data_IF_608549938210
#
_entry.id   IF_608549938210
#
_cell.length_a   1.000
_cell.length_b   1.000
_cell.length_c   1.000
_cell.angle_alpha   90.00
_cell.angle_beta   90.00
_cell.angle_gamma   90.00
#
_symmetry.space_group_name_H-M   'P 1'
#
loop_
_entity.id
_entity.type
_entity.pdbx_description
1 polymer ?
#
# COMPACT_ATOMS: atom_id res chain seq x y z
N UNK A 1 -67.26 -3.21 30.66
CA UNK A 1 -66.41 -2.45 29.98
C UNK A 1 -65.20 -3.44 29.53
N UNK A 2 -64.65 -3.30 28.23
CA UNK A 2 -63.32 -4.08 27.70
C UNK A 2 -62.40 -2.94 27.30
N UNK A 3 -61.28 -3.04 27.89
CA UNK A 3 -60.35 -1.85 27.50
C UNK A 3 -59.94 -2.36 26.15
N UNK A 4 -60.37 -1.60 25.14
CA UNK A 4 -59.95 -1.42 23.75
C UNK A 4 -58.62 -1.53 23.32
N UNK A 5 -58.50 -2.71 22.69
CA UNK A 5 -57.11 -3.35 21.93
C UNK A 5 -56.76 -2.55 21.05
N UNK A 6 -56.02 -1.37 21.10
CA UNK A 6 -55.62 -0.34 20.16
C UNK A 6 -54.90 -1.45 18.93
N UNK A 7 -54.68 -2.21 18.27
CA UNK A 7 -54.48 -2.37 17.32
C UNK A 7 -54.01 -1.25 16.50
N UNK A 8 -52.66 -0.94 17.03
CA UNK A 8 -51.57 -0.17 16.09
C UNK A 8 -50.93 -0.62 14.81
N UNK A 9 -51.83 -0.19 13.81
CA UNK A 9 -51.07 -0.49 12.50
C UNK A 9 -49.71 -0.20 12.39
N UNK A 10 -48.72 -1.00 12.74
CA UNK A 10 -47.29 -0.93 12.52
C UNK A 10 -47.28 -0.38 11.35
N UNK A 11 -47.17 0.71 10.68
CA UNK A 11 -46.44 1.60 9.35
C UNK A 11 -45.62 0.52 8.96
N UNK A 12 -45.56 -0.34 7.76
CA UNK A 12 -44.07 -0.72 7.75
C UNK A 12 -43.50 -0.21 6.74
N UNK A 13 -42.46 -0.26 7.28
CA UNK A 13 -41.96 1.20 6.95
C UNK A 13 -40.98 1.15 5.86
N UNK A 14 -41.39 1.66 4.09
CA UNK A 14 -40.85 0.70 3.30
C UNK A 14 -39.42 1.12 3.04
N UNK A 15 -38.54 -0.01 2.46
CA UNK A 15 -37.14 -0.09 2.39
C UNK A 15 -36.89 0.97 1.92
N UNK A 16 -36.04 2.44 2.00
CA UNK A 16 -35.45 3.05 0.67
C UNK A 16 -34.27 2.29 0.38
N UNK A 17 -34.24 1.77 -0.93
CA UNK A 17 -32.93 1.26 -1.74
C UNK A 17 -31.90 2.39 -1.54
N UNK A 18 -32.16 3.48 -2.32
CA UNK A 18 -31.41 4.90 -1.84
C UNK A 18 -30.69 4.89 -0.43
N UNK A 19 -30.94 5.05 0.60
CA UNK A 19 -30.87 4.58 1.60
C UNK A 19 -29.51 3.89 1.89
N UNK A 20 -29.94 2.93 1.20
CA UNK A 20 -29.23 1.06 1.29
C UNK A 20 -27.67 1.49 0.26
N UNK A 21 -28.36 2.21 -1.27
CA UNK A 21 -27.17 2.48 -1.56
C UNK A 21 -26.06 3.26 -0.75
N UNK A 22 -26.86 4.71 -0.80
CA UNK A 22 -26.05 5.80 0.40
C UNK A 22 -24.59 5.27 1.37
N UNK A 23 -25.53 4.29 2.30
CA UNK A 23 -24.79 3.76 3.29
C UNK A 23 -23.80 2.93 2.68
N UNK A 24 -24.22 1.89 1.77
CA UNK A 24 -23.52 0.80 1.04
C UNK A 24 -21.75 1.93 0.62
N UNK A 25 -22.07 2.76 0.07
CA UNK A 25 -21.01 3.69 -0.79
C UNK A 25 -20.32 4.24 0.36
N UNK A 26 -20.93 5.05 1.25
CA UNK A 26 -20.31 5.55 2.58
C UNK A 26 -19.42 4.50 3.35
N UNK A 27 -19.59 3.24 3.51
CA UNK A 27 -18.85 1.65 3.65
C UNK A 27 -17.49 1.89 3.41
N UNK A 28 -18.30 1.80 1.63
CA UNK A 28 -16.65 1.40 0.82
C UNK A 28 -15.58 2.73 0.70
N UNK A 29 -15.99 3.75 0.65
CA UNK A 29 -15.47 5.40 0.58
C UNK A 29 -14.49 4.64 2.20
N UNK A 30 -14.98 4.66 3.43
CA UNK A 30 -14.35 4.65 5.09
C UNK A 30 -13.44 3.12 4.76
N UNK A 31 -13.93 2.29 4.20
CA UNK A 31 -12.94 1.00 3.71
C UNK A 31 -11.48 1.52 3.06
N UNK A 32 -11.53 2.41 1.87
CA UNK A 32 -10.84 2.88 1.13
C UNK A 32 -9.65 3.64 1.96
N UNK A 33 -10.43 4.86 2.70
CA UNK A 33 -9.58 5.60 3.54
C UNK A 33 -8.66 4.89 4.82
N UNK A 34 -9.37 3.58 5.27
CA UNK A 34 -8.75 2.89 6.48
C UNK A 34 -7.67 2.34 5.68
N UNK A 35 -7.36 1.72 4.66
CA UNK A 35 -6.77 1.17 3.98
C UNK A 35 -5.06 1.80 3.65
N UNK A 36 -5.79 3.73 3.04
CA UNK A 36 -4.75 4.64 2.82
C UNK A 36 -3.99 4.47 3.68
N UNK A 37 -4.80 4.68 4.99
CA UNK A 37 -4.04 5.14 6.20
C UNK A 37 -2.82 4.59 6.47
N UNK A 38 -3.55 2.85 7.02
CA UNK A 38 -2.59 1.50 7.02
C UNK A 38 -1.38 1.13 6.02
N UNK A 39 -1.51 1.59 4.78
CA UNK A 39 -0.40 1.76 3.74
C UNK A 39 0.53 2.86 3.99
N UNK A 40 0.13 3.93 4.21
CA UNK A 40 0.90 5.03 4.82
C UNK A 40 2.07 4.76 5.92
N UNK A 41 0.60 4.18 7.21
CA UNK A 41 2.08 3.79 8.19
C UNK A 41 3.07 2.71 7.43
N UNK A 42 2.59 1.84 6.78
CA UNK A 42 3.36 0.61 5.94
C UNK A 42 4.25 1.04 5.23
N UNK A 43 4.18 2.09 4.53
CA UNK A 43 4.94 2.83 3.57
C UNK A 43 6.61 3.26 4.77
N UNK A 44 5.71 4.16 6.04
CA UNK A 44 6.70 4.47 6.78
C UNK A 44 8.07 3.93 7.61
N UNK A 45 7.45 2.22 7.41
CA UNK A 45 8.23 1.15 7.91
C UNK A 45 9.29 0.83 7.00
N UNK A 46 8.75 0.89 5.89
CA UNK A 46 9.53 0.38 4.92
C UNK A 46 11.20 1.25 4.35
N UNK A 47 11.67 0.57 3.56
CA UNK A 47 13.05 1.38 2.94
C UNK A 47 13.00 2.74 2.36
N UNK A 48 13.32 3.57 2.76
CA UNK A 48 12.83 5.08 2.03
C UNK A 48 12.54 4.65 0.14
N UNK A 49 11.72 5.06 -0.83
CA UNK A 49 12.03 5.17 -2.04
C UNK A 49 13.05 5.81 -2.96
N UNK A 50 13.34 5.36 -3.94
CA UNK A 50 14.60 5.85 -4.86
C UNK A 50 14.94 7.36 -5.20
N UNK A 51 13.28 7.67 -5.57
CA UNK A 51 12.72 8.77 -5.51
C UNK A 51 12.21 9.18 -4.31
N UNK A 52 12.59 10.15 -3.63
CA UNK A 52 11.00 11.18 -2.96
C UNK A 52 9.96 11.75 -3.06
N UNK A 53 9.40 10.63 -2.25
CA UNK A 53 7.23 11.05 -2.07
C UNK A 53 7.24 12.51 -2.56
N UNK A 54 6.87 13.09 -3.94
CA UNK A 54 6.71 14.12 -4.51
C UNK A 54 4.98 14.49 -3.59
N UNK A 55 4.57 15.09 -2.45
CA UNK A 55 3.88 15.01 -1.62
C UNK A 55 2.77 16.10 -2.02
N UNK A 56 3.11 17.37 -2.88
CA UNK A 56 2.66 18.25 -3.48
C UNK A 56 1.34 17.25 -4.92
N UNK A 57 2.56 16.46 -5.24
CA UNK A 57 1.86 15.51 -6.59
C UNK A 57 0.70 14.45 -6.22
N UNK A 58 1.05 14.13 -5.40
CA UNK A 58 0.63 12.84 -3.92
C UNK A 58 -0.38 13.60 -4.06
N UNK A 59 -1.06 14.75 -2.90
CA UNK A 59 -1.97 15.39 -2.72
C UNK A 59 -2.71 15.89 -3.82
N UNK A 60 -2.31 16.41 -5.01
CA UNK A 60 -3.48 16.90 -6.11
C UNK A 60 -3.72 15.45 -7.12
N UNK A 61 -3.18 14.06 -6.90
CA UNK A 61 -4.15 13.42 -7.18
C UNK A 61 -4.66 12.32 -6.19
N UNK A 62 -4.70 13.00 -4.84
CA UNK A 62 -5.54 12.10 -3.73
C UNK A 62 -6.99 12.68 -4.14
N UNK A 63 -7.37 13.80 -4.44
CA UNK A 63 -8.28 14.62 -5.19
C UNK A 63 -8.85 13.89 -6.28
N UNK A 64 -8.61 13.85 -7.62
CA UNK A 64 -9.29 12.83 -8.30
C UNK A 64 -9.54 11.46 -7.90
N UNK A 65 -9.01 10.36 -7.64
CA UNK A 65 -8.74 9.58 -6.83
C UNK A 65 -9.47 9.01 -5.61
N UNK A 66 -10.00 10.42 -5.44
CA UNK A 66 -11.32 10.11 -4.08
C UNK A 66 -12.92 9.91 -4.96
N UNK A 67 -12.92 11.06 -6.18
CA UNK A 67 -13.87 11.11 -6.60
C UNK A 67 -14.19 9.62 -7.27
N UNK A 68 -12.84 8.94 -7.91
CA UNK A 68 -12.86 7.79 -8.67
C UNK A 68 -13.29 6.41 -7.36
N UNK A 69 -12.85 6.74 -6.40
CA UNK A 69 -13.29 5.47 -5.46
C UNK A 69 -14.63 5.48 -5.27
N UNK A 70 -15.03 6.96 -5.04
CA UNK A 70 -16.77 7.21 -4.64
C UNK A 70 -17.53 6.56 -6.03
N UNK A 71 -17.23 6.73 -7.20
CA UNK A 71 -17.80 6.31 -8.75
C UNK A 71 -17.74 4.61 -8.40
N UNK A 72 -16.40 4.06 -8.11
CA UNK A 72 -16.33 2.76 -7.88
C UNK A 72 -17.25 2.01 -7.05
N UNK A 73 -16.83 2.75 -5.77
CA UNK A 73 -17.84 2.40 -4.19
C UNK A 73 -19.48 2.22 -5.12
N UNK A 74 -19.70 3.17 -5.67
CA UNK A 74 -20.99 3.74 -6.21
C UNK A 74 -21.77 2.77 -6.80
N UNK A 75 -20.72 2.08 -8.11
CA UNK A 75 -21.37 1.06 -8.94
C UNK A 75 -21.08 -0.62 -8.38
N UNK A 76 -19.81 -0.45 -7.36
CA UNK A 76 -20.29 -2.01 -6.77
C UNK A 76 -21.22 -2.27 -5.66
N UNK A 77 -21.20 -1.02 -5.20
CA UNK A 77 -22.98 -0.99 -4.43
C UNK A 77 -24.02 -1.17 -5.21
N UNK A 78 -24.25 -0.70 -6.37
CA UNK A 78 -25.41 -0.80 -7.58
C UNK A 78 -25.61 -2.28 -7.73
N UNK A 79 -24.46 -2.62 -8.40
CA UNK A 79 -24.07 -3.92 -9.42
C UNK A 79 -24.32 -5.26 -8.07
N UNK A 80 -23.49 -4.91 -6.99
CA UNK A 80 -23.49 -6.41 -6.33
C UNK A 80 -24.18 -6.07 -5.03
N UNK A 81 -24.17 -5.21 -3.79
CA UNK A 81 -25.10 -5.21 -2.91
C UNK A 81 -26.59 -5.22 -2.99
N UNK A 82 -27.09 -4.38 -4.19
CA UNK A 82 -28.37 -3.72 -3.72
C UNK A 82 -28.93 -4.88 -4.53
N UNK A 83 -28.53 -6.05 -5.54
CA UNK A 83 -28.79 -7.14 -5.72
C UNK A 83 -29.27 -8.03 -4.75
N UNK A 84 -27.81 -8.59 -3.95
CA UNK A 84 -27.40 -9.03 -2.75
C UNK A 84 -28.61 -8.71 -1.47
N UNK A 85 -28.65 -7.51 -1.48
CA UNK A 85 -30.08 -7.23 -0.38
C UNK A 85 -31.45 -7.72 -0.76
N UNK A 86 -31.59 -6.93 -2.30
CA UNK A 86 -32.95 -7.56 -2.92
C UNK A 86 -33.14 -8.99 -2.21
N UNK A 87 -32.25 -9.47 -2.76
CA UNK A 87 -32.39 -11.93 -2.93
C UNK A 87 -32.09 -12.07 -1.46
N UNK A 88 -31.83 -11.61 -0.74
CA UNK A 88 -31.75 -11.36 0.87
C UNK A 88 -33.38 -11.45 1.21
N UNK A 89 -33.70 -10.25 0.96
CA UNK A 89 -35.38 -9.68 1.39
C UNK A 89 -36.26 -10.82 0.60
N UNK A 90 -35.93 -11.32 -0.15
CA UNK A 90 -37.15 -12.25 -1.06
C UNK A 90 -36.98 -13.95 -0.44
N UNK A 91 -35.28 -13.82 0.05
CA UNK A 91 -35.59 -15.31 0.97
C UNK A 91 -35.82 -15.40 2.01
N UNK A 92 -35.93 -14.09 2.92
CA UNK A 92 -36.38 -13.16 4.19
C UNK A 92 -38.08 -13.61 3.87
N UNK A 93 -38.89 -12.88 3.10
CA UNK A 93 -39.76 -13.50 2.72
C UNK A 93 -40.15 -15.13 2.98
N UNK A 94 -39.68 -15.96 2.51
CA UNK A 94 -39.83 -17.75 2.37
C UNK A 94 -39.49 -18.47 3.22
N UNK A 95 -37.95 -17.97 4.02
CA UNK A 95 -37.38 -19.12 4.96
C UNK A 95 -37.63 -18.30 6.32
N UNK A 96 -37.74 -16.87 6.48
CA UNK A 96 -37.62 -16.26 7.45
C UNK A 96 -36.38 -15.58 7.69
N UNK A 97 -36.49 -14.32 8.68
CA UNK A 97 -35.51 -13.31 8.21
C UNK A 97 -34.07 -13.59 9.02
N UNK A 98 -33.80 -14.52 9.79
CA UNK A 98 -32.71 -14.89 10.52
C UNK A 98 -32.02 -16.07 9.61
N UNK A 99 -32.20 -16.77 8.47
CA UNK A 99 -32.23 -17.25 7.49
C UNK A 99 -31.14 -16.60 6.38
N UNK A 100 -32.50 -15.32 6.02
CA UNK A 100 -31.99 -14.41 5.38
C UNK A 100 -30.61 -13.28 5.55
N UNK A 101 -30.17 -13.43 7.10
CA UNK A 101 -29.32 -12.55 7.80
C UNK A 101 -27.69 -13.56 7.29
N UNK A 102 -27.94 -14.51 7.26
CA UNK A 102 -26.85 -15.51 7.05
C UNK A 102 -26.43 -15.94 5.50
N UNK A 103 -27.26 -15.19 4.77
CA UNK A 103 -27.16 -15.69 3.14
C UNK A 103 -26.41 -14.69 2.78
N UNK A 104 -26.52 -13.19 3.20
CA UNK A 104 -25.73 -12.02 2.48
C UNK A 104 -24.70 -12.09 1.70
N UNK A 105 -23.27 -12.45 2.82
CA UNK A 105 -22.07 -12.94 2.10
C UNK A 105 -22.26 -13.97 1.20
N UNK A 106 -23.07 -15.03 1.14
CA UNK A 106 -23.04 -16.18 -0.14
C UNK A 106 -23.86 -15.47 -1.06
N UNK A 107 -24.97 -14.84 -1.21
CA UNK A 107 -24.96 -14.05 -2.09
C UNK A 107 -23.89 -12.91 -2.82
N UNK A 108 -23.91 -12.10 -2.29
CA UNK A 108 -22.38 -11.36 -2.35
C UNK A 108 -21.17 -11.64 -3.25
N UNK A 109 -20.59 -13.00 -2.53
CA UNK A 109 -19.79 -14.02 -3.25
C UNK A 109 -20.21 -14.68 -4.95
N UNK A 110 -21.69 -15.30 -4.73
CA UNK A 110 -21.85 -15.91 -5.76
C UNK A 110 -22.15 -14.71 -6.88
N UNK A 111 -22.44 -13.71 -6.46
CA UNK A 111 -22.93 -12.39 -7.69
C UNK A 111 -20.89 -11.82 -7.66
N UNK A 112 -20.18 -11.98 -7.28
CA UNK A 112 -19.12 -11.51 -7.50
C UNK A 112 -17.86 -12.51 -8.12
N UNK A 113 -18.31 -13.80 -8.29
CA UNK A 113 -17.00 -14.86 -8.90
C UNK A 113 -17.07 -14.45 -10.28
N UNK A 114 -18.12 -14.76 -10.91
CA UNK A 114 -17.99 -14.58 -12.29
C UNK A 114 -17.35 -13.44 -13.17
N UNK A 115 -17.48 -12.29 -12.51
CA UNK A 115 -16.08 -11.25 -12.86
C UNK A 115 -15.28 -11.01 -12.39
N UNK A 116 -14.49 -11.93 -11.01
CA UNK A 116 -13.32 -11.66 -10.92
C UNK A 116 -12.65 -12.97 -11.49
N UNK A 117 -13.44 -14.21 -11.95
CA UNK A 117 -12.92 -15.14 -12.89
C UNK A 117 -12.53 -14.78 -14.09
N UNK A 118 -13.48 -13.96 -14.82
CA UNK A 118 -13.46 -13.24 -16.13
C UNK A 118 -12.11 -12.63 -16.01
N UNK A 119 -12.28 -11.33 -14.67
CA UNK A 119 -10.63 -10.81 -14.53
C UNK A 119 -9.61 -11.59 -14.82
N UNK A 120 -9.26 -12.53 -13.95
CA UNK A 120 -8.15 -14.02 -13.53
C UNK A 120 -8.05 -14.89 -15.01
N UNK A 121 -8.78 -14.97 -15.98
CA UNK A 121 -8.55 -15.87 -16.98
C UNK A 121 -8.08 -14.86 -17.87
N UNK A 122 -8.25 -13.39 -17.91
CA UNK A 122 -7.91 -12.91 -18.90
C UNK A 122 -6.48 -12.42 -18.79
N UNK A 123 -6.19 -12.06 -17.29
CA UNK A 123 -4.59 -11.51 -17.08
C UNK A 123 -3.86 -12.71 -16.86
N UNK A 124 -4.26 -14.22 -16.98
CA UNK A 124 -3.05 -15.09 -16.63
C UNK A 124 -2.91 -15.37 -14.91
N UNK A 125 -3.82 -14.61 -14.26
CA UNK A 125 -3.63 -14.58 -12.76
C UNK A 125 -3.18 -15.48 -12.13
N UNK A 126 -2.37 -16.08 -11.04
CA UNK A 126 -2.33 -16.95 -10.45
C UNK A 126 -3.66 -16.77 -9.25
N UNK A 127 -3.77 -18.39 -9.03
CA UNK A 127 -4.87 -18.91 -8.26
C UNK A 127 -5.11 -18.38 -7.00
N UNK A 128 -4.18 -18.11 -6.61
CA UNK A 128 -3.65 -17.70 -4.64
C UNK A 128 -4.08 -16.51 -4.48
N UNK A 129 -3.48 -15.34 -5.65
CA UNK A 129 -3.90 -14.14 -4.78
C UNK A 129 -5.37 -13.55 -5.56
N UNK A 130 -5.41 -14.20 -6.43
CA UNK A 130 -7.27 -14.30 -7.01
C UNK A 130 -8.26 -14.32 -6.21
N UNK A 131 -8.06 -15.56 -5.38
CA UNK A 131 -9.06 -16.50 -4.14
C UNK A 131 -8.76 -15.57 -3.09
N UNK A 132 -7.75 -14.75 -2.57
CA UNK A 132 -7.30 -14.06 -1.86
C UNK A 132 -8.21 -12.61 -1.80
N UNK A 133 -7.90 -11.97 -3.40
CA UNK A 133 -8.96 -10.70 -3.62
C UNK A 133 -10.48 -11.00 -3.40
N UNK A 134 -11.28 -12.16 -4.07
CA UNK A 134 -12.21 -12.58 -3.75
C UNK A 134 -12.70 -12.37 -2.62
N UNK A 135 -12.26 -13.15 -1.63
CA UNK A 135 -12.31 -13.39 -0.45
C UNK A 135 -12.48 -11.82 0.34
N UNK A 136 -11.69 -11.20 0.03
CA UNK A 136 -11.51 -9.60 0.45
C UNK A 136 -12.40 -8.74 0.17
N UNK A 137 -12.83 -8.56 -1.10
CA UNK A 137 -14.18 -8.19 -1.57
C UNK A 137 -15.33 -8.53 -1.38
N UNK A 138 -15.35 -9.90 -1.39
CA UNK A 138 -16.51 -10.23 -0.58
C UNK A 138 -17.11 -9.79 1.04
N UNK A 139 -15.97 -10.01 1.72
CA UNK A 139 -16.24 -9.19 3.17
C UNK A 139 -16.76 -8.05 3.10
N UNK A 140 -15.63 -7.13 2.28
CA UNK A 140 -16.07 -5.89 2.18
C UNK A 140 -17.53 -5.18 1.93
N UNK A 141 -17.55 -5.90 0.40
CA UNK A 141 -19.37 -5.84 0.30
C UNK A 141 -20.09 -6.27 1.41
N UNK A 142 -20.03 -7.32 1.64
CA UNK A 142 -20.90 -8.12 2.36
C UNK A 142 -21.03 -7.31 3.95
N UNK A 143 -19.94 -6.85 4.60
CA UNK A 143 -20.09 -5.72 5.54
C UNK A 143 -20.95 -4.35 5.43
N UNK A 144 -20.82 -3.75 4.13
CA UNK A 144 -21.56 -2.93 3.49
C UNK A 144 -23.24 -3.18 3.44
N UNK A 145 -23.12 -4.39 2.86
CA UNK A 145 -25.06 -4.81 2.49
C UNK A 145 -25.40 -4.81 3.73
N UNK A 146 -24.30 -5.64 4.89
CA UNK A 146 -25.32 -6.04 6.37
C UNK A 146 -25.16 -4.51 7.40
N UNK A 147 -24.65 -3.62 7.15
CA UNK A 147 -24.71 -2.53 8.06
C UNK A 147 -26.29 -1.57 7.51
N UNK A 148 -25.90 -1.52 5.41
CA UNK A 148 -26.98 -0.91 5.10
C UNK A 148 -28.74 -1.15 5.41
N UNK A 149 -28.35 -2.58 5.66
CA UNK A 149 -29.64 -3.65 5.98
C UNK A 149 -30.68 -3.51 7.41
N UNK A 150 -29.60 -2.61 8.53
CA UNK A 150 -30.13 -2.07 9.75
C UNK A 150 -31.11 -0.83 9.35
N UNK A 151 -32.43 -1.11 10.21
CA UNK A 151 -33.22 0.17 10.40
C UNK A 151 -32.78 0.80 11.29
N UNK A 152 -32.48 2.22 11.33
CA UNK A 152 -32.51 2.96 12.38
C UNK A 152 -32.33 4.31 11.61
N UNK A 153 -33.01 5.57 12.12
CA UNK A 153 -33.01 6.74 11.77
C UNK A 153 -31.58 7.52 11.80
N UNK A 154 -30.78 8.27 11.79
CA UNK A 154 -29.20 8.74 11.47
C UNK A 154 -28.64 7.97 10.97
N UNK A 155 -28.65 6.26 10.77
CA UNK A 155 -27.38 5.65 10.49
C UNK A 155 -26.55 6.02 9.69
N UNK A 156 -27.21 6.63 8.55
CA UNK A 156 -25.63 7.42 7.87
C UNK A 156 -24.39 7.73 8.79
N UNK A 157 -25.34 9.19 9.34
CA UNK A 157 -24.68 9.76 10.22
C UNK A 157 -23.83 9.43 11.23
N UNK A 158 -24.38 7.83 11.85
CA UNK A 158 -23.66 7.14 12.78
C UNK A 158 -22.60 6.81 12.33
N UNK A 159 -22.66 6.05 11.10
CA UNK A 159 -21.70 5.22 10.31
C UNK A 159 -20.52 6.32 9.90
N UNK A 160 -20.77 7.54 9.23
CA UNK A 160 -19.70 8.68 9.03
C UNK A 160 -19.31 9.13 10.14
N UNK A 161 -19.86 9.35 11.47
CA UNK A 161 -18.94 9.40 12.57
C UNK A 161 -17.96 8.64 13.00
N UNK A 162 -18.42 7.18 13.48
CA UNK A 162 -18.27 5.96 13.80
C UNK A 162 -16.90 5.63 12.86
N UNK A 163 -17.19 5.42 11.55
CA UNK A 163 -16.46 4.70 10.34
C UNK A 163 -15.39 5.89 10.56
N UNK A 164 -15.18 7.40 10.59
CA UNK A 164 -14.59 8.43 10.91
C UNK A 164 -13.47 8.62 11.79
N UNK A 165 -13.97 8.13 12.84
CA UNK A 165 -13.20 7.97 14.10
C UNK A 165 -12.50 7.26 14.26
N UNK A 166 -12.91 5.96 12.93
CA UNK A 166 -11.75 4.68 13.60
C UNK A 166 -10.64 4.88 12.40
N UNK A 167 -10.67 5.44 10.98
CA UNK A 167 -10.15 5.94 10.58
C UNK A 167 -9.09 6.99 11.15
N UNK A 168 -9.49 7.72 11.39
CA UNK A 168 -9.01 8.86 12.69
C UNK A 168 -7.59 8.71 13.69
N UNK A 169 -8.54 7.34 14.57
CA UNK A 169 -7.93 6.86 15.36
C UNK A 169 -6.88 5.70 15.01
N UNK A 170 -6.85 5.12 13.80
CA UNK A 170 -5.82 4.46 13.42
C UNK A 170 -4.75 5.37 12.59
N UNK A 171 -5.44 6.67 12.08
CA UNK A 171 -4.02 7.31 11.92
C UNK A 171 -3.04 8.14 13.17
N UNK A 172 -3.71 8.95 14.27
CA UNK A 172 -3.38 8.88 15.38
C UNK A 172 -2.57 7.81 16.02
N UNK A 173 -2.72 6.48 16.61
CA UNK A 173 -2.12 5.45 17.16
C UNK A 173 -1.18 5.56 16.10
N UNK A 174 -0.96 4.72 14.61
CA UNK A 174 -0.47 4.58 13.89
C UNK A 174 0.97 5.44 14.12
N UNK A 175 0.41 6.86 14.16
CA UNK A 175 1.60 8.07 14.07
C UNK A 175 1.70 7.54 15.04
N UNK A 176 1.22 7.81 16.83
CA UNK A 176 1.97 7.53 17.83
C UNK A 176 3.02 6.36 18.27
N UNK A 177 2.80 5.35 17.58
CA UNK A 177 3.40 4.22 17.57
C UNK A 177 4.57 4.15 16.68
N UNK A 178 4.68 5.09 15.40
CA UNK A 178 6.18 5.57 15.17
C UNK A 178 6.93 6.82 15.79
N UNK A 179 6.08 7.57 16.51
CA UNK A 179 7.31 8.71 17.25
C UNK A 179 7.57 7.85 18.64
N UNK A 180 7.05 6.85 19.29
CA UNK A 180 7.01 6.35 20.45
C UNK A 180 7.97 4.98 20.30
N UNK A 181 8.14 4.53 19.00
CA UNK A 181 9.17 3.60 18.74
C UNK A 181 8.16 2.16 18.65
N UNK A 182 6.74 1.99 19.07
CA UNK A 182 6.64 0.85 19.28
C UNK A 182 6.18 0.73 18.09
N UNK A 183 6.19 0.79 16.85
CA UNK A 183 6.12 0.54 15.37
C UNK A 183 7.55 1.06 14.83
N UNK A 184 8.77 0.43 14.74
CA UNK A 184 10.14 0.61 14.62
C UNK A 184 10.25 1.17 13.44
N UNK A 185 10.57 2.83 13.48
CA UNK A 185 11.22 3.43 11.96
C UNK A 185 11.77 2.07 11.20
N UNK A 186 12.09 2.65 9.91
CA UNK A 186 13.19 1.81 9.10
C UNK A 186 14.33 2.05 9.34
N UNK A 187 15.11 1.14 9.54
CA UNK A 187 16.56 1.61 10.08
C UNK A 187 17.71 0.72 9.57
N UNK A 188 18.65 1.05 8.57
CA UNK A 188 19.04 0.50 7.24
C UNK A 188 19.86 -0.80 8.15
N UNK A 189 20.20 -1.84 7.22
CA UNK A 189 20.84 -3.06 7.66
C UNK A 189 22.14 -2.60 7.95
N UNK A 190 22.78 -3.44 9.45
CA UNK A 190 24.21 -3.09 9.62
C UNK A 190 25.15 -4.27 8.34
N UNK A 191 25.70 -3.63 7.65
CA UNK A 191 26.22 -4.78 6.92
C UNK A 191 27.98 -4.57 7.24
N UNK A 192 28.47 -5.88 6.76
CA UNK A 192 29.83 -5.73 7.52
C UNK A 192 30.85 -5.41 6.26
N UNK A 193 32.28 -5.42 6.36
CA UNK A 193 32.96 -5.41 5.17
C UNK A 193 32.75 -6.78 3.79
N UNK A 194 32.52 -7.95 4.66
CA UNK A 194 32.64 -9.26 4.17
C UNK A 194 31.04 -8.88 3.37
N UNK A 195 30.03 -8.44 3.75
CA UNK A 195 28.90 -8.41 3.27
C UNK A 195 28.55 -7.66 1.95
N UNK A 196 29.86 -6.94 1.72
CA UNK A 196 29.94 -5.23 1.03
C UNK A 196 30.46 -6.37 -0.21
N UNK A 197 30.92 -7.75 -0.22
CA UNK A 197 31.69 -8.27 -1.01
C UNK A 197 30.50 -9.07 -2.66
N UNK A 198 31.07 -8.81 -3.54
CA UNK A 198 30.11 -9.32 -4.51
C UNK A 198 29.61 -8.19 -5.53
N UNK A 199 29.00 -8.26 -6.29
CA UNK A 199 28.72 -7.73 -7.52
C UNK A 199 26.93 -6.52 -6.92
N UNK A 200 27.02 -5.35 -7.40
CA UNK A 200 26.02 -4.28 -6.73
C UNK A 200 25.30 -3.52 -8.46
N UNK A 201 24.18 -3.14 -8.71
CA UNK A 201 24.11 -3.37 -10.03
C UNK A 201 22.86 -1.97 -9.90
N UNK A 202 22.77 -1.39 -10.60
CA UNK A 202 22.10 -0.28 -10.70
C UNK A 202 20.53 -0.87 -11.34
N UNK A 203 20.01 0.65 -11.46
CA UNK A 203 18.65 0.34 -12.54
C UNK A 203 18.94 0.06 -13.89
N UNK A 204 19.67 0.31 -14.39
CA UNK A 204 19.82 0.29 -15.80
C UNK A 204 21.33 -0.68 -16.76
N UNK A 205 21.34 -1.20 -15.04
CA UNK A 205 22.77 -2.74 -15.50
C UNK A 205 24.07 -2.03 -15.54
N UNK A 206 24.74 -1.28 -14.85
CA UNK A 206 25.54 -0.49 -14.40
C UNK A 206 26.25 -1.62 -13.36
N UNK A 207 27.49 -1.75 -12.58
CA UNK A 207 28.02 -2.77 -11.75
C UNK A 207 29.42 -1.77 -11.15
N UNK A 208 28.99 -2.04 -9.87
CA UNK A 208 30.42 -2.26 -8.78
C UNK A 208 30.47 -3.33 -8.13
N UNK A 209 31.81 -3.93 -8.55
CA UNK A 209 32.35 -5.40 -8.00
C UNK A 209 32.84 -5.53 -6.95
N UNK A 210 32.59 -5.45 -5.39
CA UNK A 210 33.48 -5.49 -4.47
C UNK A 210 34.19 -6.90 -4.29
N UNK A 211 35.65 -6.67 -3.57
CA UNK A 211 36.24 -7.78 -3.66
C UNK A 211 36.67 -8.08 -2.59
N UNK A 212 36.83 -9.13 -1.67
CA UNK A 212 37.71 -9.47 -0.17
C UNK A 212 38.35 -8.57 0.35
N UNK A 213 39.47 -8.09 -0.48
CA UNK A 213 40.84 -8.02 -0.22
C UNK A 213 40.56 -6.59 -0.58
N UNK A 214 39.70 -5.66 -0.46
CA UNK A 214 39.85 -4.60 -0.63
C UNK A 214 39.38 -3.61 -2.11
N UNK A 215 39.16 -4.61 -3.40
CA UNK A 215 39.36 -4.19 -4.47
C UNK A 215 37.91 -4.16 -5.01
N UNK A 216 38.23 -2.97 -5.81
CA UNK A 216 36.54 -2.37 -6.28
C UNK A 216 36.76 -2.67 -8.06
N UNK A 217 35.87 -2.97 -9.13
CA UNK A 217 35.56 -2.80 -10.39
C UNK A 217 34.67 -1.88 -10.82
N UNK A 218 34.87 -1.19 -11.64
CA UNK A 218 33.64 -0.09 -11.63
C UNK A 218 33.22 -0.58 -12.88
N UNK A 219 31.66 -0.38 -13.68
CA UNK A 219 31.40 -0.46 -15.03
C UNK A 219 30.05 0.50 -15.79
N UNK A 220 30.33 1.43 -16.16
CA UNK A 220 29.51 2.46 -16.19
C UNK A 220 28.47 3.43 -15.60
N UNK A 221 29.62 3.25 -14.26
CA UNK A 221 28.31 3.63 -12.67
C UNK A 221 28.70 5.36 -12.92
N UNK A 222 27.30 6.03 -13.24
CA UNK A 222 27.21 7.41 -13.05
C UNK A 222 27.93 8.04 -11.85
N UNK A 223 28.80 9.13 -12.52
CA UNK A 223 29.20 10.19 -11.62
C UNK A 223 28.50 11.31 -11.21
N UNK A 224 27.65 11.40 -10.20
CA UNK A 224 27.04 12.43 -9.82
C UNK A 224 27.73 13.42 -9.35
N UNK A 225 27.87 15.15 -9.63
CA UNK A 225 28.17 16.29 -8.69
C UNK A 225 26.94 16.36 -7.91
N UNK A 226 27.64 17.08 -6.94
CA UNK A 226 26.79 17.83 -5.90
C UNK A 226 25.78 19.09 -6.80
N UNK A 227 25.03 19.11 -6.95
CA UNK A 227 23.96 20.00 -7.20
C UNK A 227 23.30 19.62 -9.40
N UNK A 228 23.99 18.21 -9.79
CA UNK A 228 23.44 18.04 -10.86
C UNK A 228 22.09 17.54 -10.60
N UNK A 229 20.81 18.08 -11.77
CA UNK A 229 19.45 17.76 -11.42
C UNK A 229 18.87 16.34 -12.04
N UNK A 230 17.74 16.22 -11.54
CA UNK A 230 17.50 14.65 -12.10
C UNK A 230 17.26 14.84 -13.66
N UNK A 231 18.21 14.66 -14.43
CA UNK A 231 17.59 15.12 -16.09
C UNK A 231 19.12 14.69 -16.74
N UNK A 232 20.13 14.93 -16.64
CA UNK A 232 21.32 15.06 -17.44
C UNK A 232 21.52 13.28 -16.85
N UNK A 233 21.71 13.04 -17.82
CA UNK A 233 22.92 11.39 -18.08
C UNK A 233 23.67 11.38 -17.76
N UNK A 234 24.22 11.62 -16.29
CA UNK A 234 25.77 11.75 -15.81
C UNK A 234 26.39 10.96 -16.78
N UNK A 235 27.85 11.16 -16.53
CA UNK A 235 29.13 10.16 -17.15
C UNK A 235 29.31 9.15 -16.77
N UNK A 236 29.09 8.30 -17.01
CA UNK A 236 29.25 6.58 -16.68
C UNK A 236 30.93 6.54 -16.47
N UNK A 237 31.21 6.37 -15.40
CA UNK A 237 33.00 5.66 -14.97
C UNK A 237 33.22 4.66 -14.79
N UNK A 238 34.49 4.09 -15.11
CA UNK A 238 34.61 2.27 -15.71
C UNK A 238 35.72 2.51 -15.18
N UNK A 239 36.23 1.43 -14.36
CA UNK A 239 37.41 1.63 -13.74
C UNK A 239 38.12 0.49 -12.44
N UNK A 240 39.43 0.23 -11.77
CA UNK A 240 39.64 -0.73 -11.32
C UNK A 240 40.67 0.13 -9.79
N UNK A 241 40.11 0.09 -8.82
CA UNK A 241 40.61 0.82 -7.75
C UNK A 241 40.35 -0.18 -6.00
N UNK A 242 40.06 0.92 -4.92
CA UNK A 242 40.55 0.32 -4.06
C UNK A 242 38.66 0.79 -3.12
N UNK A 243 38.51 0.23 -2.52
CA UNK A 243 37.59 0.60 -1.32
C UNK A 243 38.02 0.01 0.65
N UNK A 244 36.87 0.98 1.24
CA UNK A 244 36.68 0.92 2.60
C UNK A 244 35.37 1.58 3.10
N UNK A 245 35.42 0.49 4.47
CA UNK A 245 33.91 0.36 4.80
C UNK A 245 34.36 1.14 6.22
N UNK A 246 33.50 2.15 6.10
CA UNK A 246 33.38 2.72 8.02
C UNK A 246 32.01 2.29 7.96
N UNK A 247 31.78 1.74 9.46
CA UNK A 247 30.95 1.58 10.34
C UNK A 247 29.89 2.27 10.85
N UNK A 248 30.82 3.75 11.15
CA UNK A 248 29.80 4.97 11.55
C UNK A 248 29.70 4.72 12.69
N UNK A 249 28.92 5.64 13.75
CA UNK A 249 28.44 5.46 15.36
C UNK A 249 27.20 4.86 15.36
N UNK A 250 26.25 4.73 14.51
CA UNK A 250 24.74 4.25 14.63
C UNK A 250 25.02 3.58 12.62
N UNK A 251 23.16 2.75 12.80
CA UNK A 251 23.34 2.30 11.38
C UNK A 251 23.28 3.15 10.26
N UNK A 252 23.00 4.50 10.38
CA UNK A 252 23.05 5.61 9.02
C UNK A 252 23.69 6.28 8.69
N UNK A 253 25.50 6.52 9.77
CA UNK A 253 26.22 6.52 9.41
C UNK A 253 27.35 5.43 8.73
N UNK A 254 26.66 4.81 8.13
CA UNK A 254 27.57 3.97 7.81
C UNK A 254 28.23 4.10 6.24
N UNK A 255 29.54 3.59 5.83
CA UNK A 255 30.00 4.56 4.45
C UNK A 255 30.66 3.67 3.87
N UNK A 256 31.02 4.12 2.78
CA UNK A 256 31.79 2.98 1.72
C UNK A 256 32.39 4.16 0.52
N UNK A 257 33.49 4.39 0.77
CA UNK A 257 34.45 5.13 0.28
C UNK A 257 35.12 4.47 -0.98
N UNK A 258 34.86 4.95 -2.20
CA UNK A 258 35.44 4.20 -3.26
C UNK A 258 36.87 5.00 -3.94
N UNK A 259 38.08 4.76 -4.14
CA UNK A 259 38.96 5.32 -4.78
C UNK A 259 39.72 4.59 -5.90
N UNK A 260 38.95 4.70 -6.98
CA UNK A 260 38.88 4.54 -8.54
C UNK A 260 39.59 5.67 -9.54
N UNK A 261 40.42 5.58 -9.88
CA UNK A 261 41.12 6.92 -10.80
C UNK A 261 40.37 7.45 -11.53
N UNK A 262 39.97 8.48 -11.78
CA UNK A 262 39.06 9.42 -12.88
C UNK A 262 37.61 8.92 -12.65
N UNK A 263 37.37 8.21 -11.74
CA UNK A 263 36.35 8.41 -11.09
C UNK A 263 35.86 9.60 -9.69
N UNK A 264 34.98 10.37 -9.35
CA UNK A 264 35.24 11.21 -8.29
C UNK A 264 33.45 10.93 -7.94
N UNK A 265 33.54 9.96 -6.49
CA UNK A 265 32.01 9.15 -6.31
C UNK A 265 32.11 10.09 -4.58
N UNK A 266 31.15 10.63 -4.69
CA UNK A 266 31.26 10.60 -2.90
C UNK A 266 30.84 9.75 -2.40
N UNK A 267 31.22 9.54 -1.02
CA UNK A 267 31.19 8.27 -0.33
C UNK A 267 29.62 7.64 -0.25
N UNK A 268 29.58 6.54 -0.37
CA UNK A 268 28.73 5.99 -0.50
C UNK A 268 27.52 5.40 1.40
N UNK A 269 26.40 6.10 1.06
CA UNK A 269 25.85 4.89 2.27
C UNK A 269 25.26 3.64 2.27
N UNK A 270 24.63 3.26 3.23
CA UNK A 270 24.17 1.98 3.30
C UNK A 270 22.43 2.10 3.61
N UNK A 271 21.79 1.15 3.27
CA UNK A 271 20.27 1.35 3.25
C UNK A 271 20.19 -0.17 2.33
N UNK A 272 18.21 -0.33 2.47
CA UNK A 272 17.44 -1.24 2.20
C UNK A 272 17.12 -2.51 3.43
N UNK A 273 16.96 -3.74 3.07
CA UNK A 273 17.35 -4.86 3.98
C UNK A 273 18.11 -5.37 4.29
N UNK A 274 17.79 -6.03 5.66
CA UNK A 274 18.76 -7.48 5.74
C UNK A 274 19.04 -8.30 4.67
N UNK A 275 17.66 -8.17 4.17
CA UNK A 275 17.47 -9.41 2.82
C UNK A 275 17.96 -9.06 1.66
N UNK A 276 17.73 -7.72 1.20
CA UNK A 276 18.14 -6.69 0.29
C UNK A 276 18.97 -5.84 0.16
N UNK A 277 20.54 -5.80 1.16
CA UNK A 277 20.76 -4.51 0.58
C UNK A 277 21.19 -3.69 -0.08
N UNK A 278 21.08 -2.50 -0.05
CA UNK A 278 21.81 -1.64 -1.08
C UNK A 278 22.31 -0.47 -0.87
N UNK A 279 23.51 0.07 -1.29
CA UNK A 279 24.38 1.36 -1.45
C UNK A 279 24.13 2.45 -1.81
N UNK A 280 23.95 3.40 -1.75
CA UNK A 280 23.24 4.58 -2.19
C UNK A 280 24.61 5.98 -2.30
N UNK A 281 23.81 6.91 -3.43
CA UNK A 281 24.81 8.04 -3.22
C UNK A 281 23.62 9.14 -3.24
N UNK A 282 23.75 10.64 -2.45
CA UNK A 282 22.65 11.44 -2.59
C UNK A 282 23.20 12.32 -3.62
N UNK A 283 21.97 12.69 -4.83
CA UNK A 283 22.15 13.51 -5.85
C UNK A 283 21.13 14.18 -5.62
N UNK A 284 21.46 15.34 -6.88
CA UNK A 284 20.55 16.88 -6.59
C UNK A 284 21.31 18.18 -5.86
N UNK A 285 20.47 18.98 -6.12
CA UNK A 285 20.83 20.14 -5.07
C UNK A 285 20.67 20.13 -4.25
N UNK A 286 21.17 20.69 -3.01
CA UNK A 286 20.31 20.43 -1.59
C UNK A 286 19.25 20.40 -1.08
N UNK A 287 18.51 19.99 -0.39
CA UNK A 287 17.00 19.65 -0.22
C UNK A 287 16.35 18.55 -1.18
N UNK A 288 17.01 18.00 -2.31
CA UNK A 288 16.21 16.96 -3.45
C UNK A 288 15.74 16.00 -2.91
N UNK A 289 16.50 15.27 -1.97
CA UNK A 289 16.81 13.78 -1.12
C UNK A 289 16.37 12.33 -2.07
N UNK A 290 17.12 12.93 -3.32
CA UNK A 290 16.97 11.85 -4.45
C UNK A 290 18.46 10.81 -4.32
N UNK A 291 18.35 9.71 -4.33
CA UNK A 291 19.15 8.79 -4.32
C UNK A 291 19.56 7.48 -5.38
N UNK A 292 20.93 7.75 -6.25
CA UNK A 292 21.53 7.25 -6.89
C UNK A 292 21.79 5.64 -5.81
N UNK A 293 21.07 4.45 -6.68
CA UNK A 293 21.09 3.56 -5.44
C UNK A 293 21.72 2.06 -6.60
N UNK A 294 22.73 1.40 -5.80
CA UNK A 294 23.13 -0.38 -6.50
C UNK A 294 22.28 -1.07 -5.29
N UNK A 295 21.82 -1.80 -6.13
CA UNK A 295 21.42 -3.29 -5.00
C UNK A 295 22.38 -4.45 -5.07
N UNK A 296 22.02 -5.24 -4.51
CA UNK A 296 23.09 -6.34 -4.53
C UNK A 296 22.69 -7.35 -5.09
N UNK A 297 23.54 -7.73 -6.30
CA UNK A 297 22.92 -8.98 -7.33
C UNK A 297 23.22 -10.14 -6.42
N UNK A 298 21.55 -10.89 -6.53
CA UNK A 298 21.66 -12.10 -6.18
C UNK A 298 22.55 -12.85 -6.55
N UNK A 299 23.25 -13.85 -5.81
CA UNK A 299 24.29 -14.84 -6.41
C UNK A 299 22.92 -15.70 -7.31
N UNK A 300 22.22 -15.77 -7.97
CA UNK A 300 21.55 -16.71 -8.47
C UNK A 300 21.04 -16.67 -10.28
N UNK A 301 21.66 -15.78 -11.48
CA UNK A 301 21.26 -14.97 -12.46
C UNK A 301 22.42 -16.66 -12.93
N UNK A 302 22.09 -17.62 -13.63
CA UNK A 302 22.72 -18.18 -14.71
C UNK A 302 21.97 -17.35 -16.34
N UNK A 303 23.15 -16.76 -16.95
CA UNK A 303 22.54 -15.94 -18.00
C UNK A 303 22.83 -17.37 -19.06
#
# INVERSE_FOLDING_TARGET
MEPGRHRGASMRQKRSYGRVLLVSVLVGCLEVALTTVVVLLYVRTQPPPDTPPDWGRIAAALVPLTGIVAVVAFLLSLLFVLPAVALSDLLGRRVGERAAWCCVPLLVAALLAPPVWAFASYNDARTRPVLLFWAAATASLSAGARIARLRGEGLTRRVARWGGALVAGTGLFGTLGLVTGVLPPYEPPVIGPAALAGAWVDHTGNTLTFTADGRVTASGVAVHSPGDTSGSTPPGCSGTGTWTYEPGRDPWSQRVRLDVPGCDWPEWGVGGTGREPRIHQSVGGPGSRELYQLRKATSGWPR
#
